data_IF_010642570662
#
_entry.id   IF_010642570662
#
_cell.length_a   1.000
_cell.length_b   1.000
_cell.length_c   1.000
_cell.angle_alpha   90.00
_cell.angle_beta   90.00
_cell.angle_gamma   90.00
#
_symmetry.space_group_name_H-M   'P 1'
#
loop_
_entity.id
_entity.type
_entity.pdbx_description
1 polymer ?
#
# COMPACT_ATOMS: atom_id res chain seq x y z
N UNK A 1 6.85 7.67 -7.08
CA UNK A 1 5.80 8.50 -6.95
C UNK A 1 5.20 9.09 -8.43
N UNK A 2 4.11 8.84 -8.27
CA UNK A 2 3.57 9.67 -9.63
C UNK A 2 2.64 10.92 -8.85
N UNK A 3 2.84 11.93 -9.86
CA UNK A 3 2.25 13.52 -9.60
C UNK A 3 0.72 13.41 -10.04
N UNK A 4 -0.08 11.96 -10.26
CA UNK A 4 -1.53 11.83 -10.85
C UNK A 4 -1.20 11.63 -12.00
N UNK A 5 -0.83 11.55 -13.03
CA UNK A 5 -1.02 10.77 -13.94
C UNK A 5 -0.15 9.49 -14.48
N UNK A 6 -0.73 8.76 -13.38
CA UNK A 6 -0.11 7.77 -13.11
C UNK A 6 -0.08 6.89 -14.57
N UNK A 7 -1.06 6.19 -15.41
CA UNK A 7 -1.22 5.72 -16.37
C UNK A 7 -0.44 6.24 -17.75
N UNK A 8 -0.17 7.90 -17.81
CA UNK A 8 0.74 8.40 -18.46
C UNK A 8 1.90 7.98 -18.25
N UNK A 9 2.56 8.16 -17.23
CA UNK A 9 3.97 7.47 -16.86
C UNK A 9 4.25 6.13 -17.17
N UNK A 10 3.36 5.06 -16.36
CA UNK A 10 3.46 3.94 -16.95
C UNK A 10 3.30 3.71 -18.57
N UNK A 11 2.56 4.51 -19.66
CA UNK A 11 2.86 4.08 -21.03
C UNK A 11 3.23 4.66 -21.63
N UNK A 12 3.94 6.14 -21.01
CA UNK A 12 4.41 6.88 -22.27
C UNK A 12 5.59 7.63 -22.17
N UNK A 13 6.36 7.34 -20.62
CA UNK A 13 7.57 7.41 -19.77
C UNK A 13 8.94 6.66 -20.15
N UNK A 14 8.45 5.51 -20.57
CA UNK A 14 9.41 4.39 -21.18
C UNK A 14 10.34 3.42 -20.22
N UNK A 15 9.68 4.25 -18.54
CA UNK A 15 10.79 3.35 -17.04
C UNK A 15 10.40 2.37 -16.86
N UNK A 16 9.20 1.47 -17.08
CA UNK A 16 8.97 0.56 -17.10
C UNK A 16 9.85 -0.42 -17.72
N UNK A 17 10.59 0.03 -18.88
CA UNK A 17 11.18 -0.69 -19.95
C UNK A 17 12.75 -1.60 -19.43
N UNK A 18 13.33 -0.59 -19.03
CA UNK A 18 14.54 -0.50 -18.12
C UNK A 18 14.15 -1.34 -16.47
N UNK A 19 13.39 -0.95 -15.87
CA UNK A 19 13.05 -1.89 -14.69
C UNK A 19 13.00 -3.07 -15.12
N UNK A 20 12.28 -3.64 -15.96
CA UNK A 20 12.00 -4.70 -16.48
C UNK A 20 13.44 -5.91 -16.72
N UNK A 21 14.31 -5.23 -17.77
CA UNK A 21 15.48 -5.12 -17.72
C UNK A 21 16.26 -5.89 -16.40
N UNK A 22 16.06 -4.60 -15.54
CA UNK A 22 17.55 -4.70 -14.36
C UNK A 22 16.53 -6.00 -13.57
N UNK A 23 15.31 -6.45 -13.56
CA UNK A 23 14.77 -7.14 -12.96
C UNK A 23 14.97 -9.09 -14.04
N UNK A 24 14.94 -8.69 -14.84
CA UNK A 24 15.51 -9.63 -15.65
C UNK A 24 17.00 -10.03 -15.64
N UNK A 25 17.99 -9.18 -15.49
CA UNK A 25 19.09 -9.16 -15.22
C UNK A 25 19.87 -9.87 -13.21
N UNK A 26 18.21 -10.13 -12.70
CA UNK A 26 18.52 -10.37 -11.31
C UNK A 26 18.92 -9.08 -10.82
N UNK A 27 19.04 -8.00 -10.63
CA UNK A 27 19.64 -6.56 -10.07
C UNK A 27 18.25 -6.14 -9.07
N UNK A 28 17.42 -5.95 -9.49
CA UNK A 28 15.91 -5.75 -8.43
C UNK A 28 15.04 -7.40 -8.69
N UNK A 29 14.63 -7.39 -7.17
CA UNK A 29 13.56 -8.60 -7.12
C UNK A 29 12.15 -7.91 -7.72
N UNK A 30 11.65 -6.90 -7.81
CA UNK A 30 10.44 -6.58 -8.19
C UNK A 30 10.33 -5.14 -8.42
N UNK A 31 9.52 -4.67 -8.82
CA UNK A 31 8.88 -3.32 -9.34
C UNK A 31 7.58 -2.43 -9.43
N UNK A 32 7.28 -1.44 -9.26
CA UNK A 32 5.93 -0.94 -9.62
C UNK A 32 5.98 0.37 -9.39
N UNK A 33 4.29 1.15 -9.09
CA UNK A 33 4.35 2.63 -9.00
C UNK A 33 3.75 2.77 -7.50
N UNK A 34 4.22 3.58 -7.04
CA UNK A 34 3.19 4.66 -6.02
C UNK A 34 2.52 5.52 -6.85
N UNK A 35 0.97 5.36 -7.19
CA UNK A 35 -0.09 6.09 -7.94
C UNK A 35 -0.84 6.72 -7.04
N UNK A 36 -1.94 7.06 -7.50
CA UNK A 36 -2.64 8.17 -6.72
C UNK A 36 -4.20 7.70 -7.67
N UNK A 37 -4.31 6.52 -9.08
CA UNK A 37 -5.71 6.75 -9.27
C UNK A 37 -5.71 4.71 -9.29
N UNK A 38 -7.29 4.88 -9.19
CA UNK A 38 -7.02 2.89 -9.03
C UNK A 38 -6.73 2.18 -10.81
N UNK A 39 -6.59 3.35 -11.72
CA UNK A 39 -6.83 2.89 -13.50
C UNK A 39 -4.94 2.51 -13.31
N UNK A 40 -4.33 3.32 -12.93
CA UNK A 40 -2.98 3.73 -12.70
C UNK A 40 -2.11 2.26 -11.80
N UNK A 41 -2.69 2.26 -10.71
CA UNK A 41 -2.43 0.71 -9.93
C UNK A 41 -2.78 -0.23 -10.79
N UNK A 42 -3.77 -0.69 -10.98
CA UNK A 42 -4.37 -1.61 -11.89
C UNK A 42 -3.16 -2.04 -12.76
N UNK A 43 -3.06 -1.15 -13.54
CA UNK A 43 -2.31 -0.89 -14.80
C UNK A 43 -0.52 -1.15 -14.47
N UNK A 44 -0.43 -0.53 -12.94
CA UNK A 44 0.99 -1.05 -12.62
C UNK A 44 1.54 -2.48 -11.95
N UNK A 45 0.00 -2.91 -11.65
CA UNK A 45 0.15 -4.59 -11.23
C UNK A 45 0.26 -5.32 -12.50
N UNK A 46 -0.34 -4.90 -13.51
CA UNK A 46 -0.17 -5.85 -14.78
C UNK A 46 0.88 -5.94 -15.42
N UNK A 47 1.23 -4.56 -15.38
CA UNK A 47 2.81 -4.61 -15.83
C UNK A 47 4.27 -4.54 -15.16
N UNK A 48 4.04 -4.57 -13.83
CA UNK A 48 5.03 -4.66 -12.66
C UNK A 48 5.00 -5.79 -11.62
N UNK A 49 5.18 -5.52 -10.35
CA UNK A 49 5.09 -6.74 -9.40
C UNK A 49 4.45 -6.01 -7.99
N UNK A 50 4.39 -4.82 -8.01
CA UNK A 50 3.43 -4.41 -7.02
C UNK A 50 3.14 -2.62 -6.91
N UNK A 51 2.06 -2.35 -6.22
CA UNK A 51 1.67 -0.85 -6.56
C UNK A 51 1.76 -0.67 -5.15
N UNK A 52 2.57 1.17 -5.12
CA UNK A 52 2.12 1.49 -3.30
C UNK A 52 0.43 2.44 -3.58
N UNK A 53 -0.63 1.71 -2.28
CA UNK A 53 -1.85 2.78 -2.89
C UNK A 53 -2.05 3.42 -1.48
N UNK A 54 -2.80 4.32 -1.53
CA UNK A 54 -3.78 4.95 0.06
C UNK A 54 -5.30 3.79 0.18
N UNK A 55 -5.06 3.18 1.40
CA UNK A 55 -6.20 2.54 1.78
C UNK A 55 -6.04 2.99 3.47
N UNK A 56 -7.19 3.37 3.73
CA UNK A 56 -7.42 3.83 5.60
C UNK A 56 -8.60 3.91 5.55
N UNK A 57 -9.09 4.31 6.84
CA UNK A 57 -11.09 4.02 7.63
C UNK A 57 -11.13 5.24 7.08
N UNK A 58 -10.84 6.48 6.31
CA UNK A 58 -11.27 7.32 5.58
C UNK A 58 -11.22 7.36 3.91
N UNK A 59 -10.09 6.74 3.71
CA UNK A 59 -9.61 6.81 2.09
C UNK A 59 -9.27 5.23 1.80
N UNK A 60 -10.70 4.69 0.83
CA UNK A 60 -10.76 3.46 0.62
C UNK A 60 -11.08 3.05 -1.12
N UNK A 61 -11.30 4.53 -1.41
CA UNK A 61 -11.27 4.24 -2.92
C UNK A 61 -10.46 3.31 -3.64
N UNK A 62 -9.12 2.93 -3.54
CA UNK A 62 -8.02 2.54 -4.10
C UNK A 62 -7.95 1.04 -4.10
N UNK A 63 -9.62 0.49 -2.89
CA UNK A 63 -9.43 -1.23 -3.19
C UNK A 63 -9.44 -1.75 -3.89
N UNK A 64 -10.49 -1.32 -5.35
CA UNK A 64 -10.25 -2.31 -6.53
C UNK A 64 -9.14 -2.81 -6.54
N UNK A 65 -7.97 -2.01 -6.00
CA UNK A 65 -6.00 -2.07 -6.67
C UNK A 65 -6.10 -3.33 -5.71
N UNK A 66 -6.34 -2.95 -4.47
CA UNK A 66 -6.07 -4.17 -3.40
C UNK A 66 -6.74 -5.93 -3.51
N UNK A 67 -8.03 -5.63 -4.14
CA UNK A 67 -9.05 -6.97 -4.50
C UNK A 67 -8.00 -7.29 -6.08
N UNK A 68 -7.32 -7.00 -6.68
CA UNK A 68 -6.72 -7.33 -8.05
C UNK A 68 -5.48 -8.20 -7.44
N UNK A 69 -4.97 -7.00 -6.62
CA UNK A 69 -3.23 -8.35 -5.99
C UNK A 69 -3.95 -9.19 -5.76
N UNK A 70 -4.80 -9.43 -4.62
CA UNK A 70 -5.20 -10.64 -3.82
C UNK A 70 -5.40 -11.21 -4.78
N UNK A 71 -6.07 -11.46 -6.01
CA UNK A 71 -6.82 -12.50 -7.17
C UNK A 71 -5.43 -13.08 -8.01
N UNK A 72 -4.37 -12.19 -8.28
CA UNK A 72 -3.07 -12.03 -9.20
C UNK A 72 -1.84 -12.60 -8.57
N UNK A 73 -1.55 -12.71 -7.26
CA UNK A 73 -0.54 -12.62 -6.19
C UNK A 73 0.22 -11.76 -6.42
N UNK A 74 -0.17 -10.52 -6.17
CA UNK A 74 0.43 -9.34 -6.40
C UNK A 74 1.16 -8.54 -5.17
N UNK A 75 1.65 -7.80 -5.02
CA UNK A 75 2.16 -7.05 -3.81
C UNK A 75 1.35 -5.79 -3.67
N UNK A 76 1.19 -5.14 -2.38
CA UNK A 76 0.29 -3.88 -2.03
C UNK A 76 1.19 -3.33 -0.93
N UNK A 77 1.67 -2.23 -1.15
CA UNK A 77 2.34 -1.61 -0.36
C UNK A 77 1.32 -0.07 0.37
N UNK A 78 0.81 -0.12 1.33
CA UNK A 78 0.02 0.88 2.16
C UNK A 78 0.34 2.09 2.28
N UNK A 79 0.29 3.13 1.82
CA UNK A 79 0.55 4.47 1.81
C UNK A 79 -0.56 4.75 3.02
N UNK A 80 -0.21 6.05 3.80
CA UNK A 80 -1.36 7.15 4.51
C UNK A 80 -2.03 6.06 5.30
N UNK A 81 -1.55 5.02 5.65
CA UNK A 81 -2.21 3.66 6.51
C UNK A 81 -3.12 4.58 8.11
N UNK A 82 -2.23 5.09 8.41
CA UNK A 82 -2.89 6.28 9.57
C UNK A 82 -3.86 7.40 9.21
N UNK A 83 -3.78 7.60 7.81
CA UNK A 83 -4.79 9.42 7.98
C UNK A 83 -3.65 10.39 7.70
N UNK A 84 -2.63 9.90 7.63
CA UNK A 84 -1.38 11.44 8.29
C UNK A 84 -2.21 11.97 9.47
N UNK A 85 -2.62 11.03 10.26
CA UNK A 85 -2.68 11.49 12.03
C UNK A 85 -4.35 11.79 11.42
N UNK A 86 -5.14 12.16 11.03
CA UNK A 86 -6.59 12.18 10.69
C UNK A 86 -7.83 10.83 11.01
N UNK A 87 -7.05 9.59 11.49
CA UNK A 87 -8.07 8.70 11.50
C UNK A 87 -9.41 9.21 12.02
N UNK A 88 -10.33 8.60 11.91
CA UNK A 88 -11.46 8.88 12.17
C UNK A 88 -11.55 8.64 13.41
N UNK A 89 -11.93 9.45 14.53
CA UNK A 89 -11.67 9.65 15.92
C UNK A 89 -13.55 9.64 16.29
N UNK A 90 -13.74 7.83 16.38
CA UNK A 90 -14.49 7.29 17.12
C UNK A 90 -14.69 7.47 18.85
N UNK A 91 -15.51 8.16 19.32
CA UNK A 91 -15.01 8.14 20.94
C UNK A 91 -15.15 6.67 21.41
N UNK A 92 -14.01 6.05 21.76
CA UNK A 92 -13.48 4.87 22.91
C UNK A 92 -12.91 4.05 21.69
N UNK A 93 -12.76 4.25 20.45
CA UNK A 93 -11.96 3.34 19.66
C UNK A 93 -10.34 4.07 19.27
N UNK A 94 -9.49 3.25 19.51
CA UNK A 94 -8.47 3.13 18.89
C UNK A 94 -8.16 3.36 17.64
N UNK A 95 -7.49 4.63 16.93
CA UNK A 95 -7.38 5.01 15.37
C UNK A 95 -6.54 3.99 14.93
N UNK A 96 -5.04 3.71 15.65
CA UNK A 96 -4.72 3.03 14.95
C UNK A 96 -4.76 1.62 15.12
N UNK A 97 -5.53 1.08 15.81
CA UNK A 97 -5.85 -0.58 16.28
C UNK A 97 -7.03 -0.88 14.97
N UNK A 98 -8.01 0.02 14.93
CA UNK A 98 -9.00 0.08 13.95
C UNK A 98 -8.51 0.32 12.67
N UNK A 99 -7.26 1.29 12.66
CA UNK A 99 -6.66 1.57 11.13
C UNK A 99 -6.19 -0.16 10.84
N UNK A 100 -5.21 -0.16 11.54
CA UNK A 100 -4.13 -2.34 11.36
C UNK A 100 -5.26 -3.00 10.74
N UNK A 101 -6.26 -2.99 11.59
CA UNK A 101 -7.71 -4.16 11.79
C UNK A 101 -7.84 -4.19 9.66
N UNK A 102 -8.71 -2.86 9.41
CA UNK A 102 -8.97 -2.95 8.66
C UNK A 102 -8.00 -3.15 7.35
N UNK A 103 -6.95 -2.78 7.32
CA UNK A 103 -5.50 -3.20 6.62
C UNK A 103 -5.24 -4.13 6.25
N UNK A 104 -4.74 -4.88 7.46
CA UNK A 104 -4.12 -6.26 7.58
C UNK A 104 -5.44 -7.81 7.20
N UNK A 105 -6.61 -6.98 7.65
CA UNK A 105 -7.96 -7.79 7.14
C UNK A 105 -8.27 -8.09 5.39
N UNK A 106 -7.60 -6.99 4.71
CA UNK A 106 -7.08 -7.19 3.26
C UNK A 106 -6.22 -8.38 2.99
N UNK A 107 -6.80 -9.29 2.49
CA UNK A 107 -5.61 -10.52 1.71
C UNK A 107 -5.12 -9.66 0.24
N UNK A 108 -5.32 -8.69 -0.35
CA UNK A 108 -4.26 -8.14 -0.87
C UNK A 108 -3.14 -7.26 -0.67
N UNK A 109 -3.03 -7.12 1.02
CA UNK A 109 -1.98 -6.26 1.81
C UNK A 109 -0.47 -7.08 1.97
N UNK A 110 0.23 -6.37 1.63
CA UNK A 110 1.55 -6.90 1.72
C UNK A 110 2.67 -6.32 3.01
N UNK A 111 2.03 -4.93 2.67
CA UNK A 111 2.58 -4.64 3.99
C UNK A 111 2.28 -2.48 4.01
N UNK A 112 2.26 -2.59 5.45
CA UNK A 112 1.85 -0.79 5.95
C UNK A 112 3.28 -0.05 6.04
N UNK A 113 2.96 0.96 5.15
CA UNK A 113 3.73 2.55 5.71
C UNK A 113 3.81 2.89 6.59
N UNK A 114 4.69 3.28 7.71
CA UNK A 114 4.23 4.16 8.99
C UNK A 114 5.37 4.80 8.92
N UNK A 115 4.98 6.19 8.54
CA UNK A 115 5.87 7.28 8.87
C UNK A 115 5.86 8.05 10.62
N UNK A 116 7.09 7.89 10.84
CA UNK A 116 7.13 8.87 12.26
C UNK A 116 8.48 8.93 12.80
N UNK A 117 8.89 10.14 13.24
CA UNK A 117 9.64 10.20 13.85
C UNK A 117 10.25 10.37 15.28
N UNK A 118 8.98 10.22 15.59
CA UNK A 118 9.43 9.88 17.56
C UNK A 118 9.61 8.03 17.89
N UNK A 119 10.41 8.07 17.91
CA UNK A 119 10.90 6.29 18.35
C UNK A 119 9.49 5.40 19.30
N UNK A 120 8.98 6.26 20.49
CA UNK A 120 7.97 5.68 21.02
C UNK A 120 6.65 5.47 19.98
N UNK A 121 6.02 6.17 19.42
CA UNK A 121 5.14 5.94 18.60
C UNK A 121 5.59 4.72 17.16
N UNK A 122 6.81 4.93 17.20
CA UNK A 122 7.25 3.75 16.21
C UNK A 122 6.86 2.09 17.35
N UNK A 123 6.93 2.09 18.77
CA UNK A 123 7.42 1.04 19.31
C UNK A 123 5.77 0.54 19.41
N UNK A 124 4.84 1.33 19.53
CA UNK A 124 3.23 1.71 19.58
C UNK A 124 2.78 0.93 18.73
N UNK A 125 2.92 1.52 18.04
CA UNK A 125 2.32 1.38 16.21
C UNK A 125 3.07 -0.15 15.86
N UNK A 126 4.27 -0.85 16.43
CA UNK A 126 4.70 -2.16 16.13
C UNK A 126 4.12 -2.94 16.77
N UNK A 127 3.93 -2.76 18.20
CA UNK A 127 3.10 -3.37 19.16
C UNK A 127 1.41 -3.67 18.86
N UNK A 128 0.59 -2.44 18.27
CA UNK A 128 -0.52 -2.77 17.78
C UNK A 128 -0.69 -3.85 16.72
N UNK A 129 0.43 -3.68 15.35
CA UNK A 129 0.17 -4.15 14.51
C UNK A 129 0.41 -5.42 14.51
N UNK A 130 1.30 -5.75 15.75
CA UNK A 130 1.49 -7.37 16.42
C UNK A 130 0.52 -7.97 16.80
N UNK A 131 -0.08 -7.30 17.26
CA UNK A 131 -1.51 -7.74 18.17
C UNK A 131 -2.58 -8.37 17.74
N UNK A 132 -2.45 -7.21 16.06
CA UNK A 132 -3.55 -7.19 14.96
C UNK A 132 -3.35 -8.66 14.39
N UNK A 133 -2.36 -8.51 13.52
CA UNK A 133 -1.78 -9.66 13.26
C UNK A 133 -2.16 -11.32 14.03
N UNK A 134 -1.84 -11.75 14.99
CA UNK A 134 -1.63 -12.42 15.67
C UNK A 134 -3.00 -12.86 16.24
N UNK A 135 -4.34 -11.65 16.23
CA UNK A 135 -5.29 -11.96 16.88
C UNK A 135 -6.46 -12.95 15.57
N UNK A 136 -5.59 -12.54 14.15
CA UNK A 136 -6.68 -13.23 13.16
C UNK A 136 -6.02 -14.58 12.77
N UNK A 137 -5.58 -15.78 13.64
CA UNK A 137 -5.23 -16.98 13.36
C UNK A 137 -6.45 -17.22 14.16
#
# INVERSE_FOLDING_TARGET
HSNGQDVDILQHSGIYEPLAQLKQEGKIGGFGLSGKTVEGGLLALQQGDCAMVTYNLAEQAEKPVLDYAASHGKAILIKKALASGHACLTPGVDPVRASFELIFAHPGTSSAIIGTINPVHLAENVAVARAVLTSTD
#
